data_IF_072486568170
#
_entry.id   IF_072486568170
#
_cell.length_a   1.000
_cell.length_b   1.000
_cell.length_c   1.000
_cell.angle_alpha   90.00
_cell.angle_beta   90.00
_cell.angle_gamma   90.00
#
_symmetry.space_group_name_H-M   'P 1'
#
loop_
_entity.id
_entity.type
_entity.pdbx_description
1 polymer ?
#
# COMPACT_ATOMS: atom_id res chain seq x y z
N UNK A 1 12.42 6.56 6.77
CA UNK A 1 13.81 7.20 5.52
C UNK A 1 15.19 6.95 6.15
N UNK A 2 15.51 6.60 6.80
CA UNK A 2 16.54 6.34 7.62
C UNK A 2 17.17 5.00 7.13
N UNK A 3 16.34 4.22 6.65
CA UNK A 3 17.01 2.79 6.10
C UNK A 3 17.01 3.56 4.54
N UNK A 4 16.05 3.96 4.00
CA UNK A 4 16.58 4.61 2.56
C UNK A 4 17.65 5.43 2.19
N UNK A 5 17.79 5.86 3.07
CA UNK A 5 19.02 7.23 2.91
C UNK A 5 19.94 6.19 3.02
N UNK A 6 20.27 5.11 3.98
CA UNK A 6 21.83 4.41 3.91
C UNK A 6 21.97 3.21 3.12
N UNK A 7 20.82 3.01 2.28
CA UNK A 7 21.05 2.08 1.24
C UNK A 7 21.07 2.66 0.28
N UNK A 8 20.52 4.27 -0.07
CA UNK A 8 20.97 5.12 -1.35
C UNK A 8 23.01 5.38 -1.32
N UNK A 9 22.54 5.34 -0.17
CA UNK A 9 24.37 5.76 0.01
C UNK A 9 25.30 4.88 0.08
N UNK A 10 25.00 3.51 0.28
CA UNK A 10 25.72 2.36 0.32
C UNK A 10 25.70 1.84 -0.60
N UNK A 11 24.82 1.61 -1.83
CA UNK A 11 24.11 0.99 -2.68
C UNK A 11 23.67 1.28 -3.74
N UNK A 12 24.12 2.56 -4.31
CA UNK A 12 24.26 3.47 -5.41
C UNK A 12 24.00 2.74 -6.22
N UNK A 13 23.32 1.70 -7.17
CA UNK A 13 23.16 1.14 -7.97
C UNK A 13 22.44 0.50 -8.18
N UNK A 14 22.12 -0.27 -6.54
CA UNK A 14 20.69 -0.96 -6.62
C UNK A 14 19.31 -0.26 -6.64
N UNK A 15 18.10 -0.48 -7.19
CA UNK A 15 17.11 0.08 -7.45
C UNK A 15 16.18 -0.26 -6.22
N UNK A 16 16.35 0.57 -5.11
CA UNK A 16 15.70 0.60 -4.39
C UNK A 16 13.84 0.78 -4.47
N UNK A 17 12.99 -0.25 -4.05
CA UNK A 17 11.43 -0.40 -4.09
C UNK A 17 10.76 -0.54 -2.66
N UNK A 18 9.97 0.49 -2.94
CA UNK A 18 8.86 0.19 -1.92
C UNK A 18 8.47 -1.65 -1.93
N UNK A 19 7.59 -1.82 -0.19
CA UNK A 19 7.04 -3.26 -0.17
C UNK A 19 5.27 -2.91 0.09
N UNK A 20 4.86 -4.26 -1.03
CA UNK A 20 3.73 -3.91 -1.40
C UNK A 20 2.82 -4.27 -0.08
N UNK A 21 3.45 -5.51 1.10
CA UNK A 21 3.14 -5.84 2.14
C UNK A 21 3.33 -4.59 3.15
N UNK A 22 4.26 -4.07 3.84
CA UNK A 22 4.07 -2.76 4.33
C UNK A 22 2.83 -1.42 3.54
N UNK A 23 2.83 -1.66 2.15
CA UNK A 23 1.92 -0.72 2.20
C UNK A 23 0.29 -1.29 2.04
N UNK A 24 -0.16 -2.06 2.57
CA UNK A 24 -1.48 -3.07 2.96
C UNK A 24 -1.56 -2.71 4.47
N UNK A 25 -0.46 -3.31 4.81
CA UNK A 25 -0.60 -2.69 6.63
C UNK A 25 -0.73 -1.21 6.40
N UNK A 26 -0.27 -0.56 5.59
CA UNK A 26 -0.54 1.12 6.53
C UNK A 26 -1.75 1.24 5.80
N UNK A 27 -2.48 0.74 4.97
CA UNK A 27 -3.59 1.25 4.95
C UNK A 27 -4.51 0.86 5.20
N UNK A 28 -4.41 -0.75 6.11
CA UNK A 28 -5.07 -1.12 6.92
C UNK A 28 -5.07 -0.46 8.24
N UNK A 29 -4.01 0.09 8.39
CA UNK A 29 -3.83 1.27 10.05
C UNK A 29 -4.45 2.11 9.74
N UNK A 30 -4.72 2.35 8.33
CA UNK A 30 -5.71 4.35 8.53
C UNK A 30 -6.91 3.63 8.57
N UNK A 31 -7.89 2.33 7.88
CA UNK A 31 -8.85 1.96 8.62
C UNK A 31 -9.49 2.20 9.66
N UNK A 32 -8.29 1.33 10.44
CA UNK A 32 -8.45 1.17 11.78
C UNK A 32 -8.72 2.49 12.21
N UNK A 33 -7.65 3.55 12.49
CA UNK A 33 -7.62 5.09 12.74
C UNK A 33 -8.81 5.77 12.33
N UNK A 34 -9.86 5.37 11.11
CA UNK A 34 -10.48 6.43 10.84
C UNK A 34 -11.69 5.86 11.15
N UNK A 35 -11.87 4.51 12.16
CA UNK A 35 -12.92 3.79 12.67
C UNK A 35 -13.48 2.94 11.42
N UNK A 36 -13.18 2.61 9.77
CA UNK A 36 -13.91 2.17 8.86
C UNK A 36 -13.45 0.94 8.72
N UNK A 37 -13.63 -0.04 10.22
CA UNK A 37 -13.18 -1.50 10.22
C UNK A 37 -14.53 -2.39 9.69
N UNK A 38 -15.90 -1.23 10.36
CA UNK A 38 -16.87 -2.36 10.18
C UNK A 38 -17.50 -1.86 9.01
N UNK A 39 -17.36 -1.30 8.31
CA UNK A 39 -17.68 -0.42 7.23
C UNK A 39 -17.06 -1.44 6.12
N UNK A 40 -15.47 -1.40 6.00
CA UNK A 40 -14.79 -2.42 5.17
C UNK A 40 -15.20 -4.29 5.00
N UNK A 41 -15.81 -4.73 6.00
CA UNK A 41 -16.90 -5.76 5.40
C UNK A 41 -17.82 -5.70 4.57
N UNK A 42 -18.35 -4.52 4.26
CA UNK A 42 -19.03 -4.35 3.15
C UNK A 42 -18.78 -4.69 1.19
N UNK A 43 -19.22 -5.63 0.55
CA UNK A 43 -18.86 -6.32 -0.78
C UNK A 43 -18.54 -5.10 -1.41
N UNK A 44 -18.92 -3.72 -1.03
CA UNK A 44 -18.33 -3.09 -1.95
C UNK A 44 -17.27 -2.46 -1.95
N UNK A 45 -17.03 -1.91 -0.57
CA UNK A 45 -15.56 -1.16 0.62
C UNK A 45 -14.45 -2.12 0.32
N UNK A 46 -14.82 -3.65 0.60
CA UNK A 46 -14.10 -4.66 0.55
C UNK A 46 -13.53 -4.69 -1.19
N UNK A 47 -14.23 -4.44 -2.04
CA UNK A 47 -13.61 -4.36 -3.82
C UNK A 47 -12.56 -3.45 -3.60
N UNK A 48 -13.37 -2.28 -3.24
CA UNK A 48 -12.58 -0.86 -3.44
C UNK A 48 -11.16 -0.90 -2.66
N UNK A 49 -11.36 -1.85 -1.16
CA UNK A 49 -9.95 -2.21 -0.75
C UNK A 49 -8.99 -2.77 -1.49
N UNK A 50 -9.20 -4.05 -1.97
CA UNK A 50 -8.77 -4.94 -2.33
C UNK A 50 -8.01 -3.64 -4.01
N UNK A 51 -8.90 -3.24 -4.79
CA UNK A 51 -8.33 -2.44 -5.52
C UNK A 51 -7.15 -1.29 -5.67
N UNK A 52 -7.48 -0.85 -3.96
CA UNK A 52 -6.36 0.25 -3.46
C UNK A 52 -5.11 -1.05 -3.30
N UNK A 53 -5.28 -2.16 -2.59
CA UNK A 53 -3.90 -3.08 -2.52
C UNK A 53 -3.27 -3.71 -3.79
N UNK A 54 -4.11 -3.23 -5.25
CA UNK A 54 -3.72 -3.72 -6.00
C UNK A 54 -2.97 -2.45 -6.93
N UNK A 55 -3.05 -1.31 -6.66
CA UNK A 55 -2.14 -0.10 -7.63
C UNK A 55 -1.07 -0.28 -7.70
N UNK A 56 0.01 -1.18 -6.58
CA UNK A 56 1.36 -1.26 -6.79
C UNK A 56 1.34 -2.66 -8.27
N UNK A 57 0.21 -2.74 -8.79
CA UNK A 57 0.44 -3.55 -9.64
C UNK A 57 -0.07 -3.53 -10.94
N UNK A 58 -0.66 -2.14 -10.93
CA UNK A 58 -0.91 -1.62 -12.47
C UNK A 58 0.51 -0.78 -13.19
N UNK A 59 0.14 -0.75 -14.51
CA UNK A 59 0.64 0.40 -15.53
C UNK A 59 0.85 1.55 -14.60
N UNK A 60 1.84 2.24 -14.55
CA UNK A 60 2.27 3.56 -14.28
C UNK A 60 0.85 4.49 -14.58
N UNK A 61 0.80 4.86 -15.72
CA UNK A 61 0.13 5.59 -16.32
C UNK A 61 -1.75 5.38 -16.15
N UNK A 62 -1.54 4.29 -15.58
CA UNK A 62 -2.98 3.64 -14.99
C UNK A 62 -3.90 4.20 -13.74
N UNK A 63 -2.63 4.32 -12.76
CA UNK A 63 -2.98 4.75 -11.62
C UNK A 63 -3.79 5.53 -10.99
N UNK A 64 -3.38 6.83 -12.21
CA UNK A 64 -4.02 7.81 -11.80
C UNK A 64 -5.86 7.87 -12.13
N UNK A 65 -5.77 7.63 -13.00
CA UNK A 65 -7.23 6.77 -13.71
C UNK A 65 -8.08 5.74 -12.48
N UNK A 66 -7.37 4.78 -12.27
CA UNK A 66 -8.08 3.59 -11.21
C UNK A 66 -8.22 4.17 -10.08
N UNK A 67 -7.44 4.78 -9.45
CA UNK A 67 -7.36 5.80 -8.23
C UNK A 67 -8.93 6.65 -8.23
N UNK A 68 -8.79 7.53 -9.38
CA UNK A 68 -10.16 8.41 -9.31
C UNK A 68 -11.37 7.36 -9.18
N UNK A 69 -11.65 6.05 -9.86
CA UNK A 69 -12.68 5.45 -10.31
C UNK A 69 -12.44 4.61 -8.75
N UNK A 70 -11.54 4.52 -8.28
CA UNK A 70 -12.01 3.95 -6.93
C UNK A 70 -12.50 5.21 -5.63
N UNK A 71 -12.02 6.09 -5.94
CA UNK A 71 -12.91 7.69 -4.82
C UNK A 71 -14.35 7.20 -5.32
N UNK A 72 -14.81 7.53 -6.42
CA UNK A 72 -15.69 7.41 -6.90
C UNK A 72 -16.69 6.51 -6.43
N UNK A 73 -16.60 4.86 -6.54
CA UNK A 73 -17.14 3.87 -6.23
C UNK A 73 -17.08 3.91 -4.29
N UNK A 74 -16.05 4.11 -3.69
CA UNK A 74 -16.28 4.20 -2.11
C UNK A 74 -16.11 5.49 -1.61
N UNK A 75 -16.15 6.44 -2.22
CA UNK A 75 -17.01 7.53 -1.55
C UNK A 75 -19.08 7.08 -1.33
N UNK A 76 -19.82 6.16 -1.79
CA UNK A 76 -20.69 6.39 -2.19
C UNK A 76 -21.24 5.09 -1.17
N UNK A 77 -20.18 4.22 -0.08
CA UNK A 77 -20.23 3.14 0.65
C UNK A 77 -20.29 4.26 2.19
N UNK A 78 -19.30 5.41 2.05
CA UNK A 78 -18.77 5.81 3.83
C UNK A 78 -18.78 7.36 3.60
N UNK A 79 -18.83 8.26 3.69
CA UNK A 79 -18.04 9.66 3.89
C UNK A 79 -16.39 9.90 4.42
N UNK A 80 -16.81 8.99 5.32
CA UNK A 80 -15.51 8.85 6.18
C UNK A 80 -14.22 8.16 5.15
N UNK A 81 -14.83 7.51 3.95
CA UNK A 81 -13.88 6.96 3.48
C UNK A 81 -12.43 8.05 2.61
N UNK A 82 -13.82 9.17 2.14
CA UNK A 82 -12.85 10.61 1.70
C UNK A 82 -12.00 10.63 2.25
N UNK A 83 -11.26 10.51 3.56
CA UNK A 83 -10.55 10.86 4.87
C UNK A 83 -9.38 9.53 4.45
N UNK A 84 -9.57 8.66 4.07
CA UNK A 84 -8.58 7.60 3.64
C UNK A 84 -8.35 7.34 2.23
N UNK A 85 -8.73 8.10 1.51
CA UNK A 85 -8.46 8.20 0.03
C UNK A 85 -7.51 9.80 -0.34
N UNK A 86 -7.61 10.43 0.84
CA UNK A 86 -6.75 11.92 1.20
C UNK A 86 -5.65 11.56 1.55
N UNK A 87 -5.59 10.25 2.18
CA UNK A 87 -4.06 9.91 3.06
C UNK A 87 -3.54 9.34 1.49
N UNK A 88 -4.36 8.57 0.86
CA UNK A 88 -3.67 7.80 -0.19
C UNK A 88 -3.16 8.36 -0.89
N UNK A 89 -3.63 9.50 -2.03
CA UNK A 89 -3.37 11.02 -2.23
C UNK A 89 -2.17 11.14 -1.93
N UNK A 90 -2.00 12.04 -1.06
CA UNK A 90 -1.18 12.39 -0.51
C UNK A 90 0.34 11.85 -0.48
N UNK A 91 0.27 10.42 0.43
CA UNK A 91 1.20 9.45 0.78
C UNK A 91 1.78 9.03 -0.57
N UNK A 92 1.08 8.51 -1.34
CA UNK A 92 1.34 7.67 -2.56
C UNK A 92 1.41 7.99 -4.05
N UNK A 93 -0.04 9.43 -4.01
CA UNK A 93 -0.24 9.42 -5.81
C UNK A 93 0.24 11.01 -6.17
N UNK A 94 -0.23 12.05 -5.38
CA UNK A 94 0.29 13.48 -6.17
C UNK A 94 0.59 14.18 -5.46
N UNK A 95 2.02 14.67 -5.76
CA UNK A 95 2.55 15.38 -4.99
C UNK A 95 3.27 14.33 -3.35
N UNK A 96 3.53 13.52 -3.86
CA UNK A 96 3.29 12.12 -2.82
C UNK A 96 4.69 11.80 -2.02
N UNK A 97 4.82 11.88 -0.67
CA UNK A 97 5.72 11.53 -0.43
C UNK A 97 7.01 10.55 -0.32
N UNK A 98 5.66 9.83 -0.86
CA UNK A 98 6.40 7.91 -1.70
C UNK A 98 5.69 8.18 -2.99
N UNK A 99 6.41 8.41 -3.92
CA UNK A 99 6.33 8.39 -5.36
C UNK A 99 5.75 7.37 -6.09
N UNK A 100 4.74 7.32 -7.04
CA UNK A 100 4.61 5.82 -7.83
C UNK A 100 5.75 5.08 -8.05
N UNK A 101 7.23 5.99 -8.38
CA UNK A 101 8.18 5.76 -9.26
C UNK A 101 9.03 4.38 -8.12
N UNK A 102 8.57 4.93 -6.76
CA UNK A 102 9.27 4.48 -5.73
C UNK A 102 8.01 2.80 -5.56
N UNK A 103 6.92 3.16 -5.09
CA UNK A 103 6.25 2.10 -4.46
C UNK A 103 5.99 1.40 -5.53
N UNK A 104 5.75 1.51 -7.21
CA UNK A 104 5.41 0.86 -8.18
C UNK A 104 5.96 -0.84 -8.32
N UNK A 105 5.71 -1.86 -9.00
CA UNK A 105 6.00 -2.98 -8.70
C UNK A 105 5.41 -3.91 -10.22
N UNK A 106 5.35 -2.62 -10.97
CA UNK A 106 4.79 -3.11 -12.08
C UNK A 106 5.63 -4.25 -13.25
N UNK A 107 6.55 -3.52 -13.22
CA UNK A 107 8.14 -4.34 -14.19
C UNK A 107 8.53 -5.37 -13.33
N UNK A 108 8.17 -5.39 -11.92
CA UNK A 108 8.72 -6.91 -11.37
C UNK A 108 7.89 -7.79 -11.17
N UNK A 109 7.08 -7.83 -11.88
CA UNK A 109 5.64 -8.72 -12.03
C UNK A 109 6.22 -10.20 -12.85
N UNK A 110 6.63 -11.03 -11.95
CA UNK A 110 7.28 -12.63 -12.04
C UNK A 110 8.87 -12.47 -11.90
N UNK A 111 9.14 -11.62 -11.83
CA UNK A 111 10.87 -11.54 -11.10
C UNK A 111 10.83 -11.38 -9.71
N UNK A 112 9.86 -11.08 -8.81
CA UNK A 112 9.61 -10.81 -7.59
C UNK A 112 8.57 -11.76 -6.89
N UNK A 113 9.37 -13.09 -6.08
CA UNK A 113 7.93 -13.91 -5.24
C UNK A 113 6.61 -12.78 -4.93
N UNK A 114 5.59 -13.23 -5.32
CA UNK A 114 4.00 -12.75 -5.17
C UNK A 114 3.34 -12.80 -3.64
N UNK A 115 4.21 -13.75 -2.97
CA UNK A 115 3.90 -13.78 -1.70
C UNK A 115 4.95 -13.12 -0.62
N UNK A 116 4.53 -12.58 0.62
CA UNK A 116 5.49 -11.97 1.72
C UNK A 116 5.25 -13.42 2.76
N UNK A 117 4.72 -14.67 2.20
CA UNK A 117 4.87 -16.00 3.23
C UNK A 117 6.21 -16.10 4.04
N UNK A 118 7.53 -15.56 3.61
CA UNK A 118 8.98 -15.95 3.93
C UNK A 118 9.23 -14.71 5.14
N UNK A 119 8.55 -13.69 4.36
CA UNK A 119 8.46 -12.31 5.63
C UNK A 119 7.82 -12.52 6.66
N UNK A 120 6.36 -12.85 6.63
CA UNK A 120 4.80 -13.08 7.70
C UNK A 120 5.80 -14.13 8.42
N UNK A 121 6.24 -15.18 7.91
CA UNK A 121 6.66 -16.20 8.60
C UNK A 121 7.69 -15.94 9.53
N UNK A 122 8.56 -14.87 8.85
CA UNK A 122 9.96 -14.75 9.52
C UNK A 122 9.37 -13.83 11.10
N UNK A 123 8.35 -12.67 10.42
CA UNK A 123 7.71 -11.78 11.69
C UNK A 123 6.61 -13.01 12.63
N UNK A 124 6.17 -13.73 12.07
CA UNK A 124 5.36 -14.45 13.14
C UNK A 124 6.14 -15.34 14.48
N UNK A 125 7.04 -15.40 13.80
CA UNK A 125 8.34 -16.11 14.84
C UNK A 125 9.05 -15.44 15.61
N UNK A 126 9.61 -14.01 15.35
CA UNK A 126 10.14 -13.19 15.77
C UNK A 126 8.75 -12.47 16.78
N UNK A 127 7.63 -12.16 16.64
CA UNK A 127 6.87 -11.91 17.72
C UNK A 127 6.26 -13.11 18.71
N UNK A 128 6.22 -14.19 18.65
CA UNK A 128 6.21 -15.44 18.94
C UNK A 128 7.39 -15.27 19.98
N UNK A 129 8.29 -15.19 19.82
CA UNK A 129 10.04 -15.70 20.62
C UNK A 129 10.06 -13.99 21.57
N UNK A 130 9.60 -13.17 20.92
CA UNK A 130 10.08 -11.46 21.35
C UNK A 130 9.17 -10.80 22.37
N UNK A 131 8.36 -11.18 22.45
CA UNK A 131 6.91 -10.50 23.30
C UNK A 131 7.21 -10.56 24.94
N UNK A 132 7.36 -8.92 24.98
CA UNK A 132 7.72 -8.31 25.93
C UNK A 132 6.39 -7.95 26.20
#
# INVERSE_FOLDING_TARGET
>A
MAAYNAFSKNFPTSKIKGCQFHFGQNIWRQIKKKGLVTHSKGAEAHRQIANILMLPLLPPQEINKAFCDIIEEISNVHQNFLKLTDYILHTYIEGALFPPSFWNLFDLIGIRPKTSNHIEGYHGQLNSHCQT
#
